data_IF_224571478934
#
_entry.id   IF_224571478934
#
_cell.length_a   1.000
_cell.length_b   1.000
_cell.length_c   1.000
_cell.angle_alpha   90.00
_cell.angle_beta   90.00
_cell.angle_gamma   90.00
#
_symmetry.space_group_name_H-M   'P 1'
#
loop_
_entity.id
_entity.type
_entity.pdbx_description
1 polymer ?
#
# COMPACT_ATOMS: atom_id res chain seq x y z
N UNK A 1 -23.02 9.60 -1.04
CA UNK A 1 -21.50 9.85 -0.61
C UNK A 1 -21.45 9.17 0.61
N UNK A 2 -20.38 8.37 1.25
CA UNK A 2 -20.24 7.72 2.47
C UNK A 2 -19.53 8.73 3.57
N UNK A 3 -19.60 9.48 4.40
CA UNK A 3 -18.59 10.47 5.06
C UNK A 3 -18.35 10.22 6.51
N UNK A 4 -16.44 9.67 6.46
CA UNK A 4 -15.77 9.25 7.62
C UNK A 4 -15.90 10.26 8.53
N UNK A 5 -16.05 10.28 9.85
CA UNK A 5 -16.35 11.64 10.45
C UNK A 5 -15.33 11.17 11.37
N UNK A 6 -14.76 9.71 12.18
CA UNK A 6 -13.97 9.59 12.76
C UNK A 6 -12.49 8.98 11.89
N UNK A 7 -11.47 9.86 12.68
CA UNK A 7 -10.13 9.20 12.32
C UNK A 7 -9.18 10.53 12.46
N UNK A 8 -8.40 10.79 12.06
CA UNK A 8 -7.09 12.03 11.66
C UNK A 8 -6.47 12.56 10.73
N UNK A 9 -6.77 13.62 10.18
CA UNK A 9 -5.12 14.28 8.79
C UNK A 9 -4.19 14.40 10.07
N UNK A 10 -3.23 13.96 9.50
CA UNK A 10 -2.45 14.10 10.54
C UNK A 10 -1.47 15.58 10.00
N UNK A 11 -1.62 16.47 11.07
CA UNK A 11 -0.61 18.16 10.47
C UNK A 11 0.48 18.12 10.06
N UNK A 12 1.17 17.37 9.35
CA UNK A 12 2.46 17.23 8.84
C UNK A 12 2.98 18.21 7.90
N UNK A 13 4.11 18.81 7.77
CA UNK A 13 4.46 19.55 7.04
C UNK A 13 5.01 19.36 5.95
N UNK A 14 5.68 19.46 4.43
CA UNK A 14 5.99 19.11 3.45
C UNK A 14 4.81 18.13 2.65
N UNK A 15 4.34 18.43 2.42
CA UNK A 15 2.74 18.38 1.84
C UNK A 15 3.29 18.55 -0.03
N UNK A 16 3.44 17.49 -0.98
CA UNK A 16 3.13 17.79 -2.71
C UNK A 16 2.56 18.11 -2.78
N UNK A 17 3.52 19.33 -3.59
CA UNK A 17 2.64 20.02 -4.78
C UNK A 17 2.02 18.58 -5.89
N UNK A 18 0.91 19.02 -6.18
CA UNK A 18 -0.37 18.10 -7.17
C UNK A 18 0.33 18.12 -8.83
N UNK A 19 1.36 18.14 -8.98
CA UNK A 19 2.09 18.04 -10.29
C UNK A 19 3.13 16.65 -10.29
N UNK A 20 2.91 16.75 -11.68
CA UNK A 20 3.74 15.87 -11.78
C UNK A 20 5.11 15.72 -12.98
N UNK A 21 6.34 15.29 -11.99
CA UNK A 21 7.74 15.36 -12.60
C UNK A 21 7.91 14.08 -12.61
N UNK A 22 9.65 14.49 -13.70
CA UNK A 22 10.39 12.61 -13.67
C UNK A 22 10.87 12.97 -12.50
N UNK A 23 10.83 11.76 -11.97
CA UNK A 23 12.39 11.08 -11.06
C UNK A 23 13.84 11.66 -10.85
N UNK A 24 14.12 11.37 -10.32
CA UNK A 24 15.69 10.86 -10.15
C UNK A 24 15.77 9.57 -11.33
N UNK A 25 16.27 9.39 -12.43
CA UNK A 25 17.03 7.93 -12.90
C UNK A 25 17.48 6.92 -12.07
N UNK A 26 16.95 5.78 -12.15
CA UNK A 26 17.38 4.49 -11.47
C UNK A 26 18.43 3.39 -12.22
N UNK A 27 19.01 3.19 -11.39
CA UNK A 27 20.08 1.85 -12.53
C UNK A 27 19.65 0.57 -11.44
N UNK A 28 18.81 0.35 -10.44
CA UNK A 28 18.81 -0.59 -9.54
C UNK A 28 17.08 -0.64 -9.52
N UNK A 29 16.71 -1.86 -9.46
CA UNK A 29 15.14 -1.75 -9.35
C UNK A 29 15.27 -3.27 -8.16
N UNK A 30 14.10 -3.46 -7.47
CA UNK A 30 13.95 -4.52 -6.68
C UNK A 30 12.73 -5.15 -6.64
N UNK A 31 12.68 -6.55 -6.66
CA UNK A 31 11.20 -7.29 -5.37
C UNK A 31 11.52 -6.83 -4.44
N UNK A 32 10.63 -6.83 -3.65
CA UNK A 32 10.40 -7.12 -2.00
C UNK A 32 10.03 -8.68 -1.31
N UNK A 33 10.32 -9.66 -0.83
CA UNK A 33 9.82 -10.84 -0.90
C UNK A 33 8.97 -11.02 0.44
N UNK A 34 8.76 -10.05 1.21
CA UNK A 34 8.13 -10.00 2.65
C UNK A 34 6.76 -9.10 2.64
N UNK A 35 6.95 -8.06 0.73
CA UNK A 35 5.81 -7.84 1.00
C UNK A 35 4.35 -8.64 0.78
N UNK A 36 4.57 -10.00 0.23
CA UNK A 36 3.73 -10.69 -0.11
C UNK A 36 3.21 -11.63 1.17
N UNK A 37 2.63 -11.27 1.62
CA UNK A 37 2.40 -12.50 2.94
C UNK A 37 2.08 -13.74 2.98
N UNK A 38 2.77 -14.57 3.74
CA UNK A 38 3.01 -15.83 3.37
C UNK A 38 3.27 -17.05 2.54
N UNK A 39 3.73 -15.91 1.23
CA UNK A 39 4.51 -16.35 0.31
C UNK A 39 6.03 -17.12 0.40
N UNK A 40 6.42 -18.12 -0.15
CA UNK A 40 7.30 -19.40 -0.18
C UNK A 40 8.15 -19.48 -1.82
N UNK A 41 9.02 -18.55 -1.65
CA UNK A 41 9.35 -18.80 -3.27
C UNK A 41 10.25 -19.89 -3.96
N UNK A 42 10.29 -20.35 -4.88
CA UNK A 42 10.74 -21.21 -5.87
C UNK A 42 11.55 -20.21 -6.58
N UNK A 43 12.81 -19.99 -6.38
CA UNK A 43 13.52 -19.06 -7.32
C UNK A 43 13.77 -20.17 -8.65
N UNK A 44 13.81 -19.23 -9.93
CA UNK A 44 14.14 -19.60 -11.39
C UNK A 44 15.21 -19.02 -12.26
N UNK A 45 15.77 -18.13 -11.13
CA UNK A 45 16.94 -17.50 -11.31
C UNK A 45 18.11 -17.28 -10.73
N UNK A 46 18.88 -16.94 -10.84
CA UNK A 46 20.56 -16.98 -9.98
C UNK A 46 20.81 -15.48 -10.08
N UNK A 47 21.91 -14.87 -9.10
CA UNK A 47 22.98 -14.09 -9.00
C UNK A 47 23.83 -14.27 -10.36
N UNK A 48 23.99 -13.25 -11.05
CA UNK A 48 24.28 -13.41 -12.70
C UNK A 48 23.61 -13.61 -13.66
N UNK A 49 22.47 -13.57 -13.42
CA UNK A 49 21.34 -14.31 -14.72
C UNK A 49 21.01 -12.88 -15.36
N UNK A 50 20.99 -12.89 -16.77
CA UNK A 50 20.44 -11.50 -17.00
C UNK A 50 18.98 -12.45 -17.49
N UNK A 51 18.07 -11.06 -17.43
CA UNK A 51 16.95 -11.00 -17.37
C UNK A 51 15.87 -10.05 -18.21
N UNK A 52 15.01 -10.15 -18.67
CA UNK A 52 14.40 -9.40 -19.35
C UNK A 52 12.80 -8.46 -18.57
N UNK A 53 12.47 -7.83 -18.86
CA UNK A 53 11.20 -7.30 -18.16
C UNK A 53 10.04 -8.00 -18.72
N UNK A 54 9.10 -8.73 -17.16
CA UNK A 54 8.25 -9.37 -17.42
C UNK A 54 8.77 -10.99 -17.45
N UNK A 55 10.02 -11.31 -17.46
CA UNK A 55 10.57 -12.18 -17.12
C UNK A 55 10.15 -13.15 -15.93
N UNK A 56 10.02 -14.41 -15.62
CA UNK A 56 9.69 -15.10 -13.95
C UNK A 56 10.93 -14.73 -13.35
N UNK A 57 10.66 -14.50 -12.37
CA UNK A 57 11.93 -14.62 -11.61
C UNK A 57 11.75 -15.72 -10.54
N UNK A 58 10.32 -16.17 -10.03
CA UNK A 58 10.37 -16.84 -8.66
C UNK A 58 8.74 -17.29 -9.17
N UNK A 59 8.44 -18.28 -8.49
CA UNK A 59 6.88 -18.58 -8.37
C UNK A 59 6.84 -18.81 -6.42
N UNK A 60 5.30 -18.78 -6.46
CA UNK A 60 5.18 -19.19 -5.09
C UNK A 60 5.05 -20.82 -4.46
N UNK A 61 5.37 -21.17 -3.85
CA UNK A 61 5.21 -22.32 -3.86
C UNK A 61 4.26 -23.27 -2.85
N UNK A 62 3.36 -22.20 -2.22
CA UNK A 62 2.18 -22.20 -1.28
C UNK A 62 0.93 -21.57 -2.01
N UNK A 63 1.28 -21.11 -3.49
CA UNK A 63 0.34 -20.78 -4.16
C UNK A 63 0.71 -20.74 -5.44
N UNK A 64 0.69 -22.19 -5.95
CA UNK A 64 1.30 -22.84 -7.13
C UNK A 64 0.80 -21.74 -8.62
N UNK A 65 1.50 -21.52 -9.21
CA UNK A 65 0.87 -20.85 -10.62
C UNK A 65 1.17 -19.65 -10.43
N UNK A 66 1.18 -18.45 -9.44
CA UNK A 66 1.75 -17.48 -9.21
C UNK A 66 3.03 -17.03 -9.35
N UNK A 67 3.23 -16.24 -10.30
CA UNK A 67 4.62 -16.03 -10.56
C UNK A 67 4.61 -14.92 -10.23
N UNK A 68 6.19 -14.45 -10.20
CA UNK A 68 6.59 -13.12 -9.62
C UNK A 68 7.32 -12.32 -11.09
N UNK A 69 7.43 -11.43 -11.66
CA UNK A 69 8.10 -11.07 -13.09
C UNK A 69 9.33 -9.71 -12.93
N UNK A 70 10.09 -9.76 -13.42
CA UNK A 70 11.22 -8.75 -13.23
C UNK A 70 10.33 -7.37 -13.77
N UNK A 71 10.37 -6.46 -13.18
CA UNK A 71 10.23 -5.13 -12.96
C UNK A 71 10.81 -4.33 -14.47
N UNK A 72 12.29 -4.96 -14.71
CA UNK A 72 12.87 -4.41 -15.66
C UNK A 72 14.01 -5.31 -16.07
N UNK A 73 14.73 -4.96 -17.04
CA UNK A 73 15.58 -5.96 -17.87
C UNK A 73 16.92 -5.41 -17.51
N UNK A 74 17.57 -6.62 -16.97
CA UNK A 74 19.66 -6.09 -16.48
C UNK A 74 19.76 -7.29 -16.01
N UNK A 75 20.90 -7.75 -15.30
CA UNK A 75 20.98 -8.52 -14.77
C UNK A 75 20.94 -8.72 -13.00
N UNK A 76 20.87 -9.69 -12.83
CA UNK A 76 20.51 -10.11 -11.23
C UNK A 76 21.84 -9.82 -10.49
N UNK A 77 22.06 -9.12 -9.36
CA UNK A 77 23.18 -8.48 -8.79
C UNK A 77 23.16 -9.39 -7.32
N UNK A 78 22.07 -9.20 -7.02
CA UNK A 78 21.25 -10.07 -4.50
C UNK A 78 20.54 -10.40 -4.95
N UNK A 79 20.65 -11.35 -4.52
CA UNK A 79 19.36 -12.12 -3.59
C UNK A 79 19.44 -12.35 -2.01
N UNK A 80 19.09 -11.01 -2.03
CA UNK A 80 18.72 -10.99 0.09
C UNK A 80 17.77 -11.62 0.48
N UNK A 81 18.70 -12.73 1.51
CA UNK A 81 17.73 -13.45 2.67
C UNK A 81 18.06 -13.33 4.28
N UNK A 82 16.68 -13.01 4.53
CA UNK A 82 16.88 -12.75 6.16
C UNK A 82 17.34 -14.16 6.80
N UNK A 83 16.52 -14.12 8.36
CA UNK A 83 16.82 -15.17 8.97
C UNK A 83 15.58 -16.15 8.65
N UNK A 84 16.40 -17.64 8.62
CA UNK A 84 15.49 -18.89 8.04
C UNK A 84 15.27 -18.46 6.78
N UNK A 85 16.47 -17.34 5.93
CA UNK A 85 16.30 -17.32 4.60
C UNK A 85 15.10 -17.14 4.09
N UNK A 86 14.22 -16.77 4.51
CA UNK A 86 13.09 -16.06 3.95
C UNK A 86 14.06 -14.97 3.06
N UNK A 87 12.89 -15.00 1.58
CA UNK A 87 13.21 -14.02 0.56
C UNK A 87 13.39 -12.43 0.85
N UNK A 88 14.22 -11.20 1.19
CA UNK A 88 14.29 -9.78 1.30
C UNK A 88 13.95 -9.24 0.56
N UNK A 89 15.09 -9.67 -0.59
CA UNK A 89 14.92 -8.58 -2.04
C UNK A 89 15.67 -9.33 -3.62
N UNK A 90 15.31 -9.12 -4.51
CA UNK A 90 15.56 -9.60 -5.67
C UNK A 90 16.16 -8.10 -6.35
N UNK A 91 17.37 -8.05 -6.21
CA UNK A 91 17.84 -7.05 -7.03
C UNK A 91 18.23 -7.31 -8.55
N UNK A 92 17.79 -6.47 -9.44
CA UNK A 92 18.41 -6.14 -10.85
C UNK A 92 18.76 -4.77 -11.11
N UNK A 93 20.22 -4.74 -11.58
CA UNK A 93 20.53 -3.94 -12.41
C UNK A 93 20.68 -3.78 -13.28
N UNK A 94 19.80 -2.29 -14.00
CA UNK A 94 19.04 -2.21 -15.03
C UNK A 94 19.93 -2.16 -16.21
N UNK A 95 19.51 -2.95 -17.36
CA UNK A 95 20.49 -2.31 -18.52
C UNK A 95 19.39 -3.18 -19.80
N UNK A 96 19.46 -2.36 -21.00
CA UNK A 96 18.97 -2.88 -21.80
C UNK A 96 17.39 -2.35 -21.86
N UNK A 97 16.44 -2.77 -23.07
CA UNK A 97 15.02 -2.46 -22.80
C UNK A 97 14.28 -3.82 -23.28
N UNK A 98 14.88 -4.96 -23.09
CA UNK A 98 14.40 -6.45 -23.81
C UNK A 98 12.81 -6.61 -22.53
N UNK A 99 11.94 -7.14 -23.09
CA UNK A 99 10.75 -7.11 -22.72
C UNK A 99 10.33 -8.52 -23.14
N UNK A 100 9.06 -9.22 -22.33
CA UNK A 100 8.72 -10.41 -22.38
C UNK A 100 7.50 -9.89 -23.21
N UNK A 101 6.83 -10.24 -24.45
CA UNK A 101 5.18 -9.80 -24.71
C UNK A 101 4.38 -10.83 -24.08
N UNK A 102 3.05 -10.23 -24.09
CA UNK A 102 1.80 -11.03 -23.77
C UNK A 102 0.76 -10.79 -24.82
N UNK A 103 -0.01 -11.66 -24.41
CA UNK A 103 -1.26 -11.27 -25.09
C UNK A 103 -1.93 -10.12 -25.00
N UNK A 104 -2.47 -9.33 -26.14
CA UNK A 104 -2.68 -8.14 -26.37
C UNK A 104 -4.06 -7.94 -27.35
N UNK A 105 -5.20 -7.07 -27.11
CA UNK A 105 -6.43 -6.61 -27.41
C UNK A 105 -6.50 -5.34 -28.00
N UNK A 106 -7.58 -5.24 -28.98
CA UNK A 106 -8.13 -3.97 -29.66
C UNK A 106 -9.19 -3.73 -28.04
N UNK A 107 -8.68 -2.49 -28.06
CA UNK A 107 -9.61 -1.70 -26.43
C UNK A 107 -11.36 -1.92 -26.62
N UNK A 108 -11.52 -2.09 -28.15
CA UNK A 108 -13.30 -2.57 -28.26
C UNK A 108 -13.32 -3.99 -27.73
N UNK A 109 -12.62 -4.72 -28.06
CA UNK A 109 -12.20 -6.67 -28.10
C UNK A 109 -12.86 -6.40 -26.31
N UNK A 110 -11.91 -5.18 -25.43
CA UNK A 110 -11.78 -5.86 -23.86
C UNK A 110 -13.30 -6.50 -23.11
N UNK A 111 -14.55 -5.98 -23.67
CA UNK A 111 -15.58 -6.52 -22.98
C UNK A 111 -15.99 -7.91 -23.47
N UNK A 112 -15.57 -8.17 -24.46
CA UNK A 112 -16.09 -9.80 -24.74
C UNK A 112 -15.04 -10.76 -24.35
N UNK A 113 -13.93 -9.89 -23.70
CA UNK A 113 -12.85 -11.18 -23.03
C UNK A 113 -13.89 -12.67 -22.51
N UNK A 114 -12.78 -13.75 -22.05
CA UNK A 114 -13.54 -14.67 -21.48
C UNK A 114 -12.80 -14.23 -20.26
N UNK A 115 -13.32 -14.61 -18.98
CA UNK A 115 -12.73 -14.76 -17.95
C UNK A 115 -11.12 -15.32 -17.38
N UNK A 116 -11.44 -16.83 -18.26
CA UNK A 116 -10.58 -17.56 -18.04
C UNK A 116 -8.69 -16.57 -19.40
N UNK A 117 -9.84 -16.05 -20.44
CA UNK A 117 -8.03 -15.22 -21.02
C UNK A 117 -7.69 -13.76 -20.09
N UNK A 118 -8.67 -13.48 -19.55
CA UNK A 118 -8.44 -12.29 -18.59
C UNK A 118 -7.52 -12.59 -17.23
N UNK A 119 -7.89 -14.31 -16.75
CA UNK A 119 -6.70 -15.02 -15.71
C UNK A 119 -5.45 -14.95 -16.16
N UNK A 120 -5.46 -15.53 -17.37
CA UNK A 120 -4.42 -15.85 -17.79
C UNK A 120 -3.17 -15.02 -18.17
N UNK A 121 -3.86 -13.50 -19.13
CA UNK A 121 -3.12 -12.96 -19.34
C UNK A 121 -2.03 -12.04 -17.76
N UNK A 122 -2.93 -12.30 -17.25
CA UNK A 122 -2.76 -11.18 -15.54
C UNK A 122 -1.98 -12.40 -14.69
N UNK A 123 -1.99 -13.43 -15.18
CA UNK A 123 -0.95 -14.65 -14.36
C UNK A 123 0.59 -14.76 -14.88
N UNK A 124 0.21 -14.35 -16.69
CA UNK A 124 1.72 -14.78 -17.07
C UNK A 124 2.46 -13.99 -17.25
N UNK A 125 1.77 -11.77 -16.53
CA UNK A 125 2.58 -11.18 -16.69
C UNK A 125 2.67 -10.80 -15.43
N UNK A 126 2.29 -11.39 -14.33
CA UNK A 126 2.80 -11.42 -12.77
C UNK A 126 1.66 -10.24 -12.25
N UNK A 127 0.98 -9.46 -13.05
CA UNK A 127 0.11 -8.43 -12.67
C UNK A 127 -1.04 -9.21 -11.67
N UNK A 128 -1.03 -10.47 -11.61
CA UNK A 128 -1.81 -11.12 -10.66
C UNK A 128 -1.61 -11.17 -9.52
N UNK A 129 -0.39 -10.43 -9.13
CA UNK A 129 0.04 -10.21 -7.22
C UNK A 129 -0.47 -8.75 -7.44
N UNK A 130 -0.71 -8.29 -8.56
CA UNK A 130 -1.64 -6.78 -7.64
C UNK A 130 -2.58 -6.86 -6.99
N UNK A 131 -3.61 -8.04 -6.70
CA UNK A 131 -4.46 -8.04 -6.07
C UNK A 131 -3.89 -8.34 -4.38
N UNK A 132 -4.81 -8.16 -3.27
CA UNK A 132 -4.86 -8.53 -1.76
C UNK A 132 -6.03 -9.12 -1.57
N UNK A 133 -6.40 -10.17 -1.06
CA UNK A 133 -7.36 -10.39 -0.25
C UNK A 133 -7.66 -9.77 0.95
N UNK A 134 -8.78 -9.46 1.69
CA UNK A 134 -9.06 -9.89 2.67
C UNK A 134 -10.38 -10.87 3.16
N UNK A 135 -9.70 -11.22 4.32
CA UNK A 135 -9.06 -10.93 5.07
C UNK A 135 -7.22 -11.54 4.39
N UNK A 136 -6.68 -11.44 5.13
CA UNK A 136 -4.88 -11.79 5.83
C UNK A 136 -4.09 -11.45 4.64
N UNK A 137 -4.77 -10.15 4.12
CA UNK A 137 -3.96 -9.42 2.69
C UNK A 137 -2.76 -10.24 2.14
N UNK A 138 -3.19 -10.89 1.32
CA UNK A 138 -2.26 -12.54 0.66
C UNK A 138 -2.91 -12.42 -1.36
N UNK A 139 -2.13 -12.38 -1.45
CA UNK A 139 -1.88 -12.83 -3.03
C UNK A 139 -2.74 -13.78 -3.26
N UNK A 140 -4.12 -13.61 -3.72
CA UNK A 140 -5.19 -14.79 -4.17
C UNK A 140 -4.78 -16.38 -4.60
N UNK A 141 -5.36 -17.24 -4.79
CA UNK A 141 -5.03 -18.31 -5.45
C UNK A 141 -5.72 -18.46 -6.57
N UNK A 142 -5.11 -19.26 -7.46
CA UNK A 142 -5.76 -19.48 -9.12
C UNK A 142 -7.06 -19.81 -8.80
N UNK A 143 -7.46 -20.37 -8.06
CA UNK A 143 -8.99 -21.61 -8.15
C UNK A 143 -9.89 -20.46 -7.07
N UNK A 144 -9.39 -19.33 -6.49
CA UNK A 144 -10.15 -18.62 -5.69
C UNK A 144 -11.03 -17.95 -6.00
N UNK A 145 -12.22 -17.54 -5.79
CA UNK A 145 -13.13 -16.17 -6.35
C UNK A 145 -13.39 -14.98 -5.20
N UNK A 146 -13.63 -14.12 -5.35
CA UNK A 146 -13.85 -13.25 -4.13
C UNK A 146 -15.32 -13.50 -4.51
N UNK A 147 -15.96 -12.57 -2.88
CA UNK A 147 -17.54 -12.04 -3.51
C UNK A 147 -17.88 -11.00 -4.08
N UNK A 148 -16.63 -10.01 -3.97
CA UNK A 148 -16.79 -8.69 -4.57
C UNK A 148 -15.30 -8.29 -4.81
N UNK A 149 -15.00 -7.99 -5.88
CA UNK A 149 -13.50 -6.72 -6.39
C UNK A 149 -13.66 -5.30 -5.70
N UNK A 150 -12.72 -4.73 -5.47
CA UNK A 150 -12.33 -3.21 -4.98
C UNK A 150 -11.42 -2.91 -5.86
N UNK A 151 -11.69 -1.72 -6.32
CA UNK A 151 -10.74 -0.64 -7.15
C UNK A 151 -10.56 0.79 -5.86
N UNK A 152 -9.69 0.82 -5.62
CA UNK A 152 -9.66 1.81 -4.55
C UNK A 152 -8.39 3.12 -5.33
N UNK A 153 -9.66 3.98 -5.88
CA UNK A 153 -9.44 4.98 -6.26
C UNK A 153 -9.03 6.37 -5.50
N UNK A 154 -9.18 6.40 -4.28
CA UNK A 154 -8.48 7.23 -2.83
C UNK A 154 -7.38 6.94 -1.99
N UNK A 155 -6.94 8.33 -1.78
CA UNK A 155 -6.03 8.31 -0.92
C UNK A 155 -6.04 9.25 0.17
N UNK A 156 -6.13 9.11 1.86
CA UNK A 156 -6.15 10.08 2.30
C UNK A 156 -4.63 9.91 3.46
N UNK A 157 -3.78 8.69 2.90
CA UNK A 157 -2.70 8.64 3.58
C UNK A 157 -2.04 10.12 3.82
N UNK A 158 -1.64 10.57 5.30
CA UNK A 158 -0.66 11.78 4.92
C UNK A 158 0.44 11.45 4.04
N UNK A 159 0.40 12.82 2.80
CA UNK A 159 1.45 13.39 1.99
C UNK A 159 0.84 12.38 1.21
N UNK A 160 0.16 11.92 0.66
CA UNK A 160 -0.56 11.20 -0.27
C UNK A 160 -0.59 12.48 -1.58
N UNK A 161 -0.43 11.46 -3.12
CA UNK A 161 -0.73 12.10 -4.37
C UNK A 161 -2.16 11.87 -4.29
N UNK A 162 -2.90 12.56 -5.00
CA UNK A 162 -4.81 13.08 -5.40
C UNK A 162 -4.11 11.62 -6.79
N UNK A 163 -5.12 10.61 -6.70
CA UNK A 163 -5.11 9.57 -7.44
C UNK A 163 -5.80 10.30 -8.93
N UNK A 164 -6.82 11.26 -8.33
CA UNK A 164 -6.93 11.99 -10.46
C UNK A 164 -6.31 12.99 -10.74
N UNK A 165 -5.30 13.63 -10.24
CA UNK A 165 -3.77 14.17 -10.94
C UNK A 165 -2.97 12.83 -11.23
N UNK A 166 -3.29 11.43 -11.08
CA UNK A 166 -1.94 10.47 -12.01
C UNK A 166 -3.04 9.80 -12.73
N UNK A 167 -4.14 9.51 -12.36
CA UNK A 167 -5.05 9.11 -13.48
C UNK A 167 -5.61 10.08 -14.97
N UNK A 168 -5.16 11.40 -14.77
CA UNK A 168 -5.48 11.97 -15.89
C UNK A 168 -4.81 11.90 -16.85
N UNK A 169 -3.42 11.79 -16.53
CA UNK A 169 -2.47 11.37 -18.18
C UNK A 169 -2.84 9.50 -18.41
N UNK A 170 -4.14 9.35 -17.60
CA UNK A 170 -3.63 7.84 -18.05
C UNK A 170 -5.50 7.34 -17.87
N UNK A 171 -6.30 8.16 -18.35
CA UNK A 171 -7.86 8.05 -17.88
C UNK A 171 -7.98 6.86 -18.63
N UNK A 172 -8.06 6.55 -20.42
CA UNK A 172 -8.13 5.46 -21.22
C UNK A 172 -7.42 4.46 -21.06
N UNK A 173 -6.78 4.11 -20.45
CA UNK A 173 -6.01 3.08 -19.96
C UNK A 173 -6.67 2.41 -18.71
N UNK A 174 -7.11 3.64 -17.96
CA UNK A 174 -7.93 3.14 -16.48
C UNK A 174 -9.00 2.72 -16.68
N UNK A 175 -9.71 3.22 -17.97
CA UNK A 175 -11.48 2.60 -18.38
C UNK A 175 -11.01 1.53 -18.85
N UNK A 176 -9.95 0.65 -19.76
CA UNK A 176 -9.81 -0.14 -20.13
C UNK A 176 -9.36 -1.48 -19.24
N UNK A 177 -8.78 -0.71 -18.03
CA UNK A 177 -8.37 -1.97 -17.18
C UNK A 177 -9.34 -2.46 -16.31
N UNK A 178 -10.46 -1.24 -15.92
CA UNK A 178 -11.74 -1.73 -15.63
C UNK A 178 -12.43 -2.29 -16.01
N UNK A 179 -12.57 -1.90 -17.60
CA UNK A 179 -13.27 -3.16 -18.68
C UNK A 179 -13.14 -4.62 -18.89
N UNK A 180 -11.25 -4.42 -18.84
CA UNK A 180 -10.68 -6.52 -18.49
C UNK A 180 -11.23 -6.64 -17.17
N UNK A 181 -10.70 -5.65 -15.57
CA UNK A 181 -11.53 -6.83 -14.62
C UNK A 181 -12.76 -7.35 -14.45
N UNK A 182 -13.55 -6.34 -15.10
CA UNK A 182 -15.33 -6.86 -15.37
C UNK A 182 -15.52 -8.13 -15.76
N UNK A 183 -14.45 -8.29 -16.81
CA UNK A 183 -14.59 -9.31 -17.62
C UNK A 183 -13.98 -10.77 -16.67
N UNK A 184 -13.26 -10.45 -15.52
CA UNK A 184 -12.60 -11.51 -14.32
C UNK A 184 -13.63 -12.47 -13.60
N UNK A 185 -14.34 -11.36 -13.51
CA UNK A 185 -15.70 -12.08 -12.42
C UNK A 185 -16.91 -11.27 -12.80
N UNK A 186 -17.15 -11.53 -14.32
CA UNK A 186 -18.86 -10.57 -14.48
C UNK A 186 -19.73 -10.69 -13.68
N UNK A 187 -20.24 -11.69 -12.82
CA UNK A 187 -21.05 -12.52 -11.93
C UNK A 187 -20.87 -11.38 -10.97
N UNK A 188 -19.87 -10.60 -10.53
CA UNK A 188 -19.36 -10.95 -9.10
C UNK A 188 -19.06 -9.13 -9.20
N UNK A 189 -19.82 -7.99 -8.22
CA UNK A 189 -19.39 -6.69 -7.87
C UNK A 189 -17.58 -6.73 -8.22
N UNK A 190 -17.62 -5.44 -8.63
CA UNK A 190 -16.42 -4.64 -9.02
C UNK A 190 -16.66 -2.99 -8.25
N UNK A 191 -16.31 -2.79 -7.53
CA UNK A 191 -16.69 -1.79 -7.17
C UNK A 191 -15.21 -0.89 -6.96
N UNK A 192 -15.86 0.29 -7.38
CA UNK A 192 -14.92 1.59 -7.60
C UNK A 192 -15.05 2.70 -6.62
N UNK A 193 -14.15 2.76 -5.34
CA UNK A 193 -14.19 3.98 -4.87
C UNK A 193 -13.22 5.08 -5.09
N UNK A 194 -13.70 5.90 -4.74
CA UNK A 194 -13.75 7.12 -5.57
C UNK A 194 -13.64 8.81 -4.30
N UNK A 195 -12.94 9.72 -4.02
CA UNK A 195 -13.04 10.97 -3.29
C UNK A 195 -14.73 11.16 -3.93
N UNK A 196 -15.31 11.68 -3.17
CA UNK A 196 -16.90 12.16 -3.87
C UNK A 196 -16.74 13.67 -4.93
N UNK A 197 -15.91 14.03 -4.13
CA UNK A 197 -15.46 15.90 -4.94
C UNK A 197 -14.44 15.33 -6.13
N UNK A 198 -14.18 14.33 -6.56
CA UNK A 198 -13.48 14.04 -7.65
C UNK A 198 -13.49 13.80 -8.97
N UNK A 199 -13.63 14.13 -10.30
CA UNK A 199 -13.39 13.94 -11.62
C UNK A 199 -13.20 11.95 -11.98
N UNK A 200 -12.96 11.81 -11.76
CA UNK A 200 -12.26 10.15 -12.06
C UNK A 200 -13.62 9.68 -12.97
N UNK A 201 -12.78 8.71 -14.14
CA UNK A 201 -13.62 8.36 -15.23
C UNK A 201 -14.39 7.46 -14.66
N UNK A 202 -15.62 7.54 -15.06
CA UNK A 202 -16.07 6.11 -14.91
C UNK A 202 -16.59 5.24 -16.18
N UNK A 203 -17.10 3.83 -16.21
CA UNK A 203 -17.58 3.59 -18.03
C UNK A 203 -18.68 2.28 -17.01
N UNK A 204 -19.88 2.35 -18.44
CA UNK A 204 -20.97 1.45 -17.83
C UNK A 204 -20.62 -0.02 -18.31
N UNK A 205 -20.51 -0.23 -16.92
CA UNK A 205 -20.59 -2.05 -16.75
C UNK A 205 -21.49 -2.76 -16.46
N UNK A 206 -21.72 -3.86 -16.86
CA UNK A 206 -23.08 -4.05 -15.95
C UNK A 206 -22.55 -4.63 -14.33
N UNK A 207 -21.38 -4.98 -13.86
CA UNK A 207 -20.92 -5.12 -12.40
C UNK A 207 -20.34 -4.10 -11.96
N UNK A 208 -20.08 -2.93 -12.57
CA UNK A 208 -19.51 -1.98 -11.54
C UNK A 208 -20.29 -0.72 -10.77
N UNK A 209 -19.98 -1.25 -9.87
CA UNK A 209 -20.66 0.06 -8.59
C UNK A 209 -19.55 1.01 -8.30
N UNK A 210 -20.22 2.47 -8.30
CA UNK A 210 -19.04 3.54 -8.26
C UNK A 210 -19.91 3.76 -6.60
N UNK A 211 -18.24 4.04 -5.77
CA UNK A 211 -18.50 4.23 -4.49
C UNK A 211 -18.28 5.50 -4.48
N UNK A 212 -18.88 6.77 -3.61
CA UNK A 212 -18.70 8.45 -3.30
C UNK A 212 -17.81 7.99 -1.87
N UNK A 213 -16.50 8.33 -1.69
CA UNK A 213 -16.01 8.73 -0.10
C UNK A 213 -15.31 9.70 0.38
N UNK A 214 -15.51 10.04 1.31
CA UNK A 214 -15.14 11.75 2.03
C UNK A 214 -14.87 12.02 3.37
N UNK A 215 -14.24 12.44 4.16
CA UNK A 215 -14.08 12.77 5.11
C UNK A 215 -12.34 12.81 5.72
N UNK A 216 -12.17 12.67 6.94
CA UNK A 216 -10.74 12.52 7.37
C UNK A 216 -10.08 11.31 7.15
N UNK A 217 -9.12 11.10 6.93
CA UNK A 217 -8.17 10.14 7.12
C UNK A 217 -8.68 8.79 8.36
N UNK A 218 -8.93 7.84 8.09
CA UNK A 218 -8.66 7.01 7.30
C UNK A 218 -9.92 6.44 6.09
N UNK A 219 -10.52 8.08 5.64
CA UNK A 219 -11.30 7.93 4.50
C UNK A 219 -10.85 6.80 3.10
N UNK A 220 -9.83 7.49 2.93
CA UNK A 220 -9.32 6.86 1.47
C UNK A 220 -8.20 4.86 1.74
N UNK A 221 -8.48 4.27 2.93
CA UNK A 221 -7.89 3.03 3.11
C UNK A 221 -9.58 2.03 2.53
N UNK A 222 -8.56 1.28 2.04
CA UNK A 222 -9.18 0.57 1.58
C UNK A 222 -10.23 -0.60 2.37
N UNK A 223 -9.52 -0.77 3.82
CA UNK A 223 -10.24 -1.44 4.59
C UNK A 223 -11.65 -1.04 5.25
N UNK A 224 -11.59 0.26 5.12
CA UNK A 224 -12.60 1.02 5.46
C UNK A 224 -14.11 1.36 4.15
N UNK A 225 -13.42 0.87 2.65
CA UNK A 225 -14.23 1.26 1.93
C UNK A 225 -14.78 -0.40 2.11
N UNK A 226 -14.17 -1.29 2.45
CA UNK A 226 -14.38 -2.82 2.37
C UNK A 226 -15.25 -2.88 3.20
N UNK A 227 -15.39 -2.30 4.43
CA UNK A 227 -16.31 -2.34 5.65
C UNK A 227 -17.92 -1.67 5.51
N UNK A 228 -17.54 -0.91 5.13
CA UNK A 228 -18.78 0.21 4.79
C UNK A 228 -19.96 -0.30 3.66
N UNK A 229 -19.19 -1.44 2.64
CA UNK A 229 -19.76 -1.61 1.22
C UNK A 229 -20.11 -2.91 1.28
N UNK A 230 -19.03 -4.17 1.62
CA UNK A 230 -19.14 -5.65 1.45
C UNK A 230 -17.91 -6.18 2.73
N UNK A 231 -18.47 -6.03 3.93
CA UNK A 231 -17.52 -6.73 4.94
C UNK A 231 -16.98 -8.06 5.20
N UNK A 232 -16.17 -8.19 5.29
CA UNK A 232 -16.01 -9.77 5.42
C UNK A 232 -15.35 -10.73 6.73
N UNK A 233 -15.34 -11.59 6.76
CA UNK A 233 -15.42 -12.34 8.15
C UNK A 233 -14.90 -13.42 7.57
N UNK A 234 -14.86 -14.85 8.32
CA UNK A 234 -14.23 -16.12 8.00
C UNK A 234 -14.61 -16.92 7.15
N UNK A 235 -15.79 -16.36 6.65
CA UNK A 235 -16.17 -17.38 5.50
C UNK A 235 -16.54 -16.65 3.98
N UNK A 236 -16.19 -15.45 4.16
CA UNK A 236 -16.20 -14.35 3.17
C UNK A 236 -14.63 -13.36 2.95
N UNK A 237 -14.75 -13.83 1.55
CA UNK A 237 -13.52 -13.37 0.97
C UNK A 237 -13.54 -11.91 0.00
N UNK A 238 -13.04 -10.86 0.14
CA UNK A 238 -12.85 -10.05 -1.17
C UNK A 238 -11.44 -9.71 -1.33
N UNK A 239 -11.32 -9.52 -2.83
CA UNK A 239 -10.21 -8.50 -3.49
C UNK A 239 -10.20 -7.32 -3.60
N UNK A 240 -8.85 -6.66 -3.38
CA UNK A 240 -8.73 -5.66 -3.88
C UNK A 240 -7.39 -5.09 -4.59
N UNK A 241 -7.65 -3.84 -5.33
CA UNK A 241 -6.25 -3.46 -6.47
C UNK A 241 -6.76 -1.66 -6.42
N UNK A 242 -4.84 -1.61 -6.67
CA UNK A 242 -5.04 0.09 -5.95
C UNK A 242 -5.08 0.61 -7.99
N UNK A 243 -5.62 1.88 -7.97
CA UNK A 243 -5.85 2.42 -8.95
C UNK A 243 -4.78 2.65 -10.21
N UNK A 244 -3.26 2.50 -10.22
CA UNK A 244 -2.22 2.73 -10.77
C UNK A 244 -2.13 0.92 -10.95
N UNK A 245 -2.28 -0.02 -10.71
CA UNK A 245 -2.22 -1.11 -10.81
C UNK A 245 -3.68 -1.30 -12.18
N UNK A 246 -4.61 -1.22 -11.79
CA UNK A 246 -5.60 -0.88 -12.70
C UNK A 246 -5.25 -0.26 -14.00
N UNK A 247 -4.47 0.89 -14.34
CA UNK A 247 -4.20 1.45 -15.44
C UNK A 247 -2.80 0.58 -15.75
N UNK A 248 -2.20 -0.30 -15.28
CA UNK A 248 -1.18 -1.47 -15.47
C UNK A 248 -1.51 -2.96 -15.87
N UNK A 249 -3.35 -2.99 -15.94
CA UNK A 249 -3.55 -3.82 -16.70
C UNK A 249 -4.09 -3.50 -17.50
N UNK A 250 -4.69 -1.79 -18.14
CA UNK A 250 -5.59 -1.29 -19.22
C UNK A 250 -4.34 -1.70 -20.37
N UNK A 251 -3.41 -0.99 -19.60
CA UNK A 251 -2.22 -1.25 -20.56
C UNK A 251 -1.79 -2.52 -21.06
N UNK A 252 -1.62 -3.70 -20.34
CA UNK A 252 -1.09 -5.04 -20.85
C UNK A 252 -2.24 -5.30 -21.50
N UNK A 253 -3.18 -5.20 -21.59
CA UNK A 253 -4.17 -5.51 -22.78
C UNK A 253 -4.48 -4.71 -23.64
N UNK A 254 -3.92 -3.33 -23.74
CA UNK A 254 -3.79 -2.82 -25.35
C UNK A 254 -2.49 -3.38 -25.86
N UNK A 255 -1.63 -2.95 -25.32
CA UNK A 255 -0.07 -2.90 -25.71
C UNK A 255 0.53 -4.71 -26.03
N UNK A 256 0.29 -5.45 -24.81
CA UNK A 256 0.69 -6.52 -24.57
C UNK A 256 2.31 -6.08 -24.18
N UNK A 257 2.23 -5.43 -23.17
CA UNK A 257 3.69 -5.06 -22.28
C UNK A 257 3.77 -4.74 -20.91
N UNK A 258 4.58 -5.56 -19.73
CA UNK A 258 4.55 -5.09 -18.84
C UNK A 258 4.33 -3.85 -18.66
N UNK A 259 3.42 -2.48 -17.93
CA UNK A 259 3.36 -1.94 -17.32
C UNK A 259 4.36 -1.41 -16.41
N UNK A 260 5.40 -1.04 -15.93
CA UNK A 260 5.91 -0.65 -14.90
C UNK A 260 6.12 0.34 -14.20
N UNK A 261 5.56 1.62 -15.17
CA UNK A 261 5.99 2.68 -14.04
C UNK A 261 5.03 3.05 -12.81
N UNK A 262 5.42 4.46 -12.19
CA UNK A 262 4.75 4.43 -10.87
C UNK A 262 4.80 6.17 -10.97
N UNK A 263 3.69 6.59 -10.21
CA UNK A 263 3.86 8.11 -9.65
C UNK A 263 3.77 8.00 -8.40
N UNK A 264 4.56 9.00 -7.75
CA UNK A 264 4.47 8.51 -6.55
C UNK A 264 4.95 9.33 -5.86
N UNK A 265 4.20 9.81 -4.46
CA UNK A 265 4.42 11.63 -3.88
C UNK A 265 6.06 11.26 -3.26
N UNK A 266 6.76 11.91 -3.74
CA UNK A 266 7.97 12.28 -2.75
C UNK A 266 7.87 13.24 -1.83
N UNK A 267 8.10 13.47 -0.30
CA UNK A 267 7.55 14.09 0.02
C UNK A 267 7.46 14.09 1.57
N UNK A 268 7.04 15.16 2.42
CA UNK A 268 7.66 15.12 4.37
C UNK A 268 8.48 16.44 4.64
N UNK A 269 8.91 16.34 5.30
CA UNK A 269 9.29 17.49 5.99
C UNK A 269 10.89 17.71 5.73
N UNK A 270 11.13 16.68 5.42
CA UNK A 270 12.67 16.65 4.95
C UNK A 270 12.99 16.71 3.34
N UNK A 271 11.97 16.13 2.58
CA UNK A 271 12.21 16.70 1.16
C UNK A 271 12.08 18.34 0.67
N UNK A 272 13.33 18.63 0.10
CA UNK A 272 13.32 20.15 -0.42
C UNK A 272 12.50 20.38 -1.13
N UNK A 273 11.71 19.97 -2.48
CA UNK A 273 10.81 19.93 -3.05
C UNK A 273 9.71 18.95 -3.35
N UNK A 274 9.00 19.20 -1.95
CA UNK A 274 7.59 17.98 -2.30
C UNK A 274 6.83 18.00 -3.20
N UNK A 275 7.24 16.66 -4.23
CA UNK A 275 6.18 16.60 -5.29
C UNK A 275 5.80 15.05 -5.46
N UNK A 276 5.11 15.11 -7.00
CA UNK A 276 4.74 13.83 -7.43
C UNK A 276 6.22 13.80 -8.39
N UNK A 277 6.74 12.36 -8.04
CA UNK A 277 7.36 12.25 -9.31
C UNK A 277 7.48 10.60 -9.92
N UNK A 278 7.61 10.55 -11.03
CA UNK A 278 7.55 9.26 -11.93
C UNK A 278 8.93 8.82 -12.09
N UNK A 279 8.34 7.18 -11.38
CA UNK A 279 9.91 6.50 -11.24
C UNK A 279 8.92 4.69 -12.01
N UNK A 280 9.71 3.85 -11.40
CA UNK A 280 9.23 2.38 -11.66
C UNK A 280 8.93 1.47 -10.47
N UNK A 281 8.20 0.66 -10.86
CA UNK A 281 8.38 -0.71 -9.36
C UNK A 281 9.48 -0.96 -9.12
N UNK A 282 9.75 -0.78 -7.49
CA UNK A 282 11.21 -1.64 -7.22
C UNK A 282 12.00 -0.51 -7.20
N UNK A 283 12.10 0.58 -7.31
CA UNK A 283 13.07 1.78 -7.64
C UNK A 283 13.72 2.24 -6.30
N UNK A 284 15.36 2.12 -6.54
CA UNK A 284 15.98 2.10 -5.64
C UNK A 284 15.70 3.37 -5.07
N UNK A 285 15.72 3.54 -3.54
CA UNK A 285 15.17 4.86 -2.72
C UNK A 285 16.22 5.88 -2.78
N UNK A 286 17.39 4.66 -1.98
CA UNK A 286 18.67 5.60 -2.31
C UNK A 286 18.73 6.76 -3.85
N UNK A 287 19.09 6.25 -4.86
CA UNK A 287 19.11 6.99 -6.04
C UNK A 287 17.96 7.76 -6.00
N UNK A 288 17.00 7.05 -6.10
CA UNK A 288 15.94 8.29 -6.20
C UNK A 288 15.18 9.74 -5.12
N UNK A 289 16.18 9.58 -4.23
CA UNK A 289 16.33 10.96 -3.52
C UNK A 289 17.41 11.37 -3.19
N UNK A 290 18.36 10.64 -4.24
CA UNK A 290 19.72 11.38 -4.27
C UNK A 290 19.31 13.24 -4.31
N UNK A 291 20.22 14.16 -3.63
CA UNK A 291 20.04 15.47 -3.89
C UNK A 291 18.61 16.07 -3.34
N UNK A 292 17.51 15.42 -3.29
CA UNK A 292 16.21 16.05 -2.47
C UNK A 292 15.34 16.14 -1.66
N UNK A 293 16.81 15.43 -0.52
CA UNK A 293 16.83 16.02 1.05
C UNK A 293 17.64 16.87 1.20
N UNK A 294 16.55 17.30 2.90
CA UNK A 294 17.40 18.10 3.00
C UNK A 294 18.51 17.64 4.57
N UNK A 295 19.69 18.71 4.38
CA UNK A 295 20.59 17.71 5.16
C UNK A 295 20.53 17.67 6.45
N UNK A 296 20.79 16.75 7.18
CA UNK A 296 20.62 15.85 8.52
C UNK A 296 20.44 14.42 8.62
N UNK A 297 20.38 13.82 9.79
CA UNK A 297 20.09 12.21 9.45
C UNK A 297 18.70 12.22 9.26
N UNK A 298 18.21 11.36 8.36
CA UNK A 298 16.91 11.46 7.35
C UNK A 298 16.51 10.26 7.64
N UNK A 299 15.39 9.49 7.42
CA UNK A 299 14.52 8.52 7.29
C UNK A 299 13.43 8.31 6.20
N UNK A 300 14.25 7.82 5.05
CA UNK A 300 13.67 7.15 4.00
C UNK A 300 12.66 6.52 4.50
N UNK A 301 11.09 6.29 3.63
CA UNK A 301 9.99 5.35 4.52
C UNK A 301 9.28 5.07 2.70
N UNK A 302 9.48 3.62 2.38
CA UNK A 302 8.45 3.59 1.32
C UNK A 302 7.06 3.42 1.95
N UNK A 303 6.11 4.22 1.22
CA UNK A 303 4.98 4.08 1.73
C UNK A 303 4.33 5.66 2.77
N UNK A 304 3.37 5.30 3.45
CA UNK A 304 3.27 6.38 4.27
C UNK A 304 4.07 6.63 5.72
N UNK A 305 3.95 7.85 6.16
CA UNK A 305 4.40 7.81 7.59
C UNK A 305 3.67 6.84 9.02
N UNK A 306 2.90 6.38 8.15
CA UNK A 306 1.81 5.73 9.50
C UNK A 306 2.11 4.36 9.01
N UNK A 307 2.26 3.70 8.15
CA UNK A 307 2.30 2.36 8.18
C UNK A 307 3.51 2.01 6.68
N UNK A 308 4.40 3.02 6.49
CA UNK A 308 5.75 2.34 5.48
C UNK A 308 6.78 1.85 6.14
N UNK A 309 7.30 0.86 5.19
CA UNK A 309 8.88 -0.26 5.48
C UNK A 309 9.51 1.54 5.73
N UNK A 310 10.80 1.12 6.53
CA UNK A 310 12.07 2.28 6.12
C UNK A 310 12.63 1.70 5.07
N UNK A 311 13.40 2.60 4.56
CA UNK A 311 14.07 2.00 3.53
C UNK A 311 15.69 2.23 4.23
N UNK A 312 16.11 0.66 4.12
CA UNK A 312 17.25 0.10 4.63
C UNK A 312 17.95 -0.80 4.07
N UNK A 313 19.44 -1.23 3.88
CA UNK A 313 19.69 -2.14 3.05
C UNK A 313 19.25 -3.03 1.92
N UNK A 314 18.69 -4.45 2.40
CA UNK A 314 18.17 -4.73 1.53
C UNK A 314 16.63 -4.82 0.96
N UNK A 315 16.19 -3.70 2.39
CA UNK A 315 14.61 -3.12 1.44
C UNK A 315 14.84 -1.40 1.17
N UNK A 316 16.17 -1.19 0.61
CA UNK A 316 16.51 0.75 0.38
C UNK A 316 16.08 0.32 -1.49
N UNK A 317 14.37 -0.22 -1.67
CA UNK A 317 13.17 0.12 -2.63
C UNK A 317 12.23 -0.07 -2.45
N UNK A 318 11.56 0.63 -3.49
CA UNK A 318 10.13 1.33 -3.36
C UNK A 318 9.10 -0.11 -3.25
N UNK A 319 8.47 -0.45 -2.36
CA UNK A 319 7.55 -1.58 -2.21
C UNK A 319 6.14 -1.48 -3.71
N UNK A 320 6.15 -3.14 -3.59
CA UNK A 320 5.34 -3.06 -4.65
C UNK A 320 3.92 -2.32 -4.71
N UNK A 321 3.56 -1.98 -3.34
CA UNK A 321 1.82 -1.75 -3.03
C UNK A 321 2.21 -0.63 -2.59
N UNK A 322 3.41 0.93 -2.64
CA UNK A 322 3.95 1.79 -2.24
C UNK A 322 3.55 2.58 -3.02
N UNK A 323 2.86 3.63 -2.56
CA UNK A 323 2.27 4.88 -3.96
C UNK A 323 3.19 6.18 -3.43
N UNK A 324 4.07 6.42 -2.63
CA UNK A 324 4.22 7.44 -2.16
C UNK A 324 5.57 7.16 -1.41
N UNK A 325 6.86 8.28 -1.08
CA UNK A 325 7.92 7.78 -0.31
C UNK A 325 7.96 9.03 0.37
N UNK A 326 7.75 8.42 1.40
CA UNK A 326 7.56 9.99 2.38
C UNK A 326 9.28 10.08 3.60
N UNK A 327 9.53 11.29 3.66
CA UNK A 327 10.98 11.96 4.10
C UNK A 327 10.42 12.44 5.70
N UNK A 328 11.42 11.79 6.77
CA UNK A 328 11.15 12.35 8.16
C UNK A 328 12.74 12.66 8.67
N UNK A 329 12.96 13.39 9.59
CA UNK A 329 14.04 13.58 10.30
C UNK A 329 14.53 12.19 11.63
N UNK A 330 15.40 11.67 11.85
CA UNK A 330 15.38 10.86 12.71
C UNK A 330 15.54 11.76 14.23
N UNK A 331 14.43 11.60 14.93
CA UNK A 331 14.62 11.89 16.58
C UNK A 331 14.95 11.38 17.29
N UNK A 332 16.30 11.36 17.46
CA UNK A 332 17.51 11.15 18.26
C UNK A 332 17.71 11.67 19.57
N UNK A 333 17.37 13.41 19.63
CA UNK A 333 17.46 14.43 20.23
C UNK A 333 16.04 13.76 21.28
N UNK A 334 16.88 13.93 23.09
CA UNK A 334 15.98 14.17 24.06
C UNK A 334 15.77 15.27 24.15
N UNK A 335 14.29 15.77 24.25
CA UNK A 335 14.18 16.94 24.86
C UNK A 335 14.60 17.07 26.29
N UNK A 336 14.89 17.93 26.97
CA UNK A 336 15.30 18.10 28.70
C UNK A 336 13.48 18.70 29.30
N UNK A 337 13.26 17.93 29.55
CA UNK A 337 11.58 18.13 30.32
C UNK A 337 10.85 18.05 29.88
N UNK A 338 10.82 17.80 28.00
CA UNK A 338 10.06 18.11 26.87
C UNK A 338 8.36 17.77 27.38
N UNK A 339 8.40 17.32 28.36
CA UNK A 339 6.75 16.52 28.75
C UNK A 339 5.83 17.53 30.03
N UNK A 340 7.05 18.12 30.27
CA UNK A 340 6.31 19.75 31.21
C UNK A 340 6.15 21.29 29.78
N UNK A 341 7.34 20.63 29.50
CA UNK A 341 6.82 22.50 28.64
C UNK A 341 5.93 22.32 27.64
N UNK A 342 5.19 23.23 27.78
CA UNK A 342 3.80 24.03 26.86
C UNK A 342 4.73 24.51 25.45
N UNK A 343 5.05 23.62 24.33
CA UNK A 343 5.58 24.02 23.22
C UNK A 343 4.58 23.96 22.12
N UNK A 344 4.57 25.29 21.52
CA UNK A 344 3.99 25.53 20.36
C UNK A 344 4.45 24.88 19.07
N UNK A 345 5.55 24.23 19.35
CA UNK A 345 6.19 23.18 18.46
C UNK A 345 6.04 22.11 17.97
N UNK A 346 5.14 21.49 19.03
CA UNK A 346 5.26 20.34 19.55
C UNK A 346 3.00 20.32 19.29
N UNK A 347 3.18 18.76 18.71
CA UNK A 347 1.71 18.72 18.19
C UNK A 347 1.30 17.35 19.52
N UNK A 348 -0.30 17.00 19.87
CA UNK A 348 -0.49 16.21 20.99
C UNK A 348 -2.22 16.10 20.33
N UNK A 349 -2.33 15.08 20.12
CA UNK A 349 -3.99 14.56 19.89
C UNK A 349 -4.58 15.12 21.27
N UNK A 350 -3.94 15.12 22.33
CA UNK A 350 -4.81 15.66 23.29
C UNK A 350 -4.22 17.21 23.74
N UNK A 351 -5.60 18.12 24.26
CA UNK A 351 -4.80 19.81 24.67
C UNK A 351 -4.00 19.83 25.51
N UNK A 352 -2.68 18.99 25.33
CA UNK A 352 -1.69 19.32 26.23
C UNK A 352 -0.62 20.25 26.71
N UNK A 353 -0.28 20.30 25.18
CA UNK A 353 0.67 21.46 24.45
C UNK A 353 -0.35 22.52 23.56
N UNK A 354 0.63 23.72 23.31
CA UNK A 354 -0.05 25.03 22.63
C UNK A 354 -0.25 24.25 21.59
N UNK A 355 1.00 23.62 20.44
CA UNK A 355 0.54 23.80 19.15
C UNK A 355 -0.72 22.67 18.86
N UNK A 356 -0.89 22.63 19.74
CA UNK A 356 -3.04 21.74 19.07
C UNK A 356 -3.52 22.89 19.00
N UNK A 357 -4.24 23.86 19.76
CA UNK A 357 -4.52 25.44 19.20
C UNK A 357 -4.57 26.44 17.84
N UNK A 358 -3.51 25.73 17.23
CA UNK A 358 -3.25 26.48 16.32
C UNK A 358 -3.33 25.33 14.50
N UNK A 359 -3.70 26.33 13.87
CA UNK A 359 -3.68 25.31 11.90
C UNK A 359 -2.21 25.31 11.90
N UNK A 360 -1.49 24.52 12.38
CA UNK A 360 0.11 24.70 12.47
C UNK A 360 0.39 23.53 11.73
N UNK A 361 1.10 23.26 10.62
CA UNK A 361 1.64 22.27 9.73
C UNK A 361 3.24 22.11 11.00
N UNK A 362 3.61 20.30 11.26
CA UNK A 362 4.75 20.05 11.96
C UNK A 362 5.69 19.30 11.44
N UNK A 363 7.10 19.39 11.41
CA UNK A 363 7.82 18.80 10.93
C UNK A 363 7.81 17.36 12.48
N UNK A 364 7.27 16.85 11.83
CA UNK A 364 7.72 15.29 12.61
C UNK A 364 8.34 14.40 12.36
N UNK A 365 9.30 13.92 13.44
CA UNK A 365 10.39 12.82 13.14
C UNK A 365 9.89 11.51 13.65
N UNK A 366 10.89 10.63 14.00
CA UNK A 366 11.07 9.12 14.60
C UNK A 366 10.77 9.57 15.83
N UNK A 367 10.48 10.00 16.23
CA UNK A 367 10.79 10.52 17.88
C UNK A 367 9.24 9.90 18.61
N UNK A 368 9.45 8.86 19.34
CA UNK A 368 8.12 8.21 20.15
C UNK A 368 7.17 9.64 21.30
N UNK A 369 8.01 10.42 21.37
CA UNK A 369 7.57 11.48 22.69
C UNK A 369 7.00 10.65 24.03
N UNK A 370 7.46 9.40 24.32
CA UNK A 370 7.19 8.32 25.25
C UNK A 370 7.81 7.49 25.65
N UNK A 371 7.20 6.38 25.90
CA UNK A 371 7.99 4.72 26.50
C UNK A 371 6.68 4.38 26.60
N UNK A 372 7.39 2.73 26.54
CA UNK A 372 6.58 1.23 26.58
C UNK A 372 5.89 1.73 28.15
N UNK A 373 4.21 1.40 27.71
CA UNK A 373 4.00 1.13 28.79
C UNK A 373 2.54 0.39 28.76
N UNK A 374 1.50 -0.04 29.65
CA UNK A 374 0.50 -0.61 29.78
C UNK A 374 -0.42 -0.01 29.01
N UNK A 375 -1.19 -0.53 27.98
CA UNK A 375 -2.57 0.00 27.62
C UNK A 375 -3.08 0.70 28.41
N UNK A 376 -4.14 2.21 28.10
CA UNK A 376 -4.74 2.96 28.95
C UNK A 376 -5.78 3.33 28.14
N UNK A 377 -7.19 2.58 28.78
CA UNK A 377 -8.25 3.02 28.03
C UNK A 377 -9.06 4.58 27.82
N UNK A 378 -8.49 5.70 27.19
CA UNK A 378 -8.43 6.69 27.65
C UNK A 378 -9.56 7.26 26.30
N UNK A 379 -10.04 6.30 25.26
CA UNK A 379 -11.12 6.91 24.24
C UNK A 379 -10.09 7.35 23.04
N UNK A 380 -9.00 7.34 22.55
CA UNK A 380 -8.31 7.53 22.03
C UNK A 380 -8.21 6.79 20.71
N UNK A 381 -8.70 5.50 20.79
CA UNK A 381 -8.82 4.43 19.70
C UNK A 381 -9.82 4.69 19.53
N UNK A 382 -11.41 4.97 19.85
CA UNK A 382 -12.40 5.18 19.64
C UNK A 382 -12.78 6.06 18.55
N UNK A 383 -11.44 7.62 19.25
CA UNK A 383 -11.93 8.42 17.84
C UNK A 383 -11.41 8.12 16.62
N UNK A 384 -10.07 7.53 16.06
CA UNK A 384 -9.10 7.57 15.40
C UNK A 384 -10.12 5.67 14.22
N UNK A 385 -10.88 5.02 15.12
CA UNK A 385 -11.32 3.74 14.56
C UNK A 385 -13.08 3.76 13.91
N UNK A 386 -13.45 4.22 12.57
CA UNK A 386 -14.19 4.44 11.92
C UNK A 386 -15.16 3.16 12.00
N UNK A 387 -14.41 2.25 11.66
CA UNK A 387 -15.08 0.82 11.60
C UNK A 387 -16.22 0.79 12.86
N UNK A 388 -17.39 -0.06 12.34
CA UNK A 388 -17.80 -0.61 13.82
C UNK A 388 -17.47 -1.94 14.41
N UNK A 389 -15.96 -1.42 15.10
CA UNK A 389 -15.48 -2.07 15.92
C UNK A 389 -15.47 -1.60 17.53
N UNK A 390 -14.89 -2.66 18.16
CA UNK A 390 -14.78 -1.95 19.53
C UNK A 390 -13.49 -1.64 19.95
N UNK A 391 -12.83 -0.68 19.22
CA UNK A 391 -11.01 -0.78 19.19
C UNK A 391 -10.62 -1.47 20.67
N UNK A 392 -10.61 -0.74 21.58
CA UNK A 392 -9.98 -1.43 22.62
C UNK A 392 -9.82 -2.41 23.26
N UNK A 393 -11.53 -3.24 23.31
CA UNK A 393 -11.14 -4.67 23.48
C UNK A 393 -10.60 -5.00 22.21
N UNK A 394 -10.54 -5.37 21.14
CA UNK A 394 -9.76 -5.92 20.12
C UNK A 394 -8.33 -5.26 20.08
N UNK A 395 -7.91 -4.62 20.29
CA UNK A 395 -6.36 -4.00 20.49
C UNK A 395 -5.52 -4.89 21.86
N UNK A 396 -6.69 -4.87 23.08
CA UNK A 396 -6.11 -5.91 24.15
C UNK A 396 -6.16 -7.20 23.46
N UNK A 397 -6.68 -7.86 22.98
CA UNK A 397 -7.51 -9.31 22.56
C UNK A 397 -6.09 -9.43 21.70
N UNK A 398 -5.68 -8.64 20.93
CA UNK A 398 -4.62 -8.83 19.97
C UNK A 398 -3.33 -8.68 20.89
N UNK A 399 -2.96 -7.44 21.94
CA UNK A 399 -1.42 -7.68 23.10
C UNK A 399 -1.43 -9.18 23.43
N UNK A 400 -2.55 -9.67 23.86
CA UNK A 400 -2.48 -11.29 24.61
C UNK A 400 -2.52 -12.85 23.48
N UNK A 401 -2.73 -12.15 22.17
CA UNK A 401 -2.76 -13.31 21.92
C UNK A 401 -3.86 -14.36 21.31
N UNK A 402 -5.13 -13.73 21.73
CA UNK A 402 -6.38 -13.99 22.45
C UNK A 402 -7.02 -14.09 20.61
N UNK A 403 -6.68 -15.49 19.75
CA UNK A 403 -7.55 -15.84 18.59
C UNK A 403 -8.86 -15.51 18.78
N UNK A 404 -9.51 -15.88 19.64
CA UNK A 404 -11.10 -16.31 19.46
C UNK A 404 -11.69 -15.20 19.86
N UNK A 405 -10.98 -14.44 20.92
CA UNK A 405 -11.81 -13.00 21.12
C UNK A 405 -11.41 -11.89 19.88
N UNK A 406 -10.36 -12.20 19.42
CA UNK A 406 -9.82 -11.16 18.48
C UNK A 406 -10.40 -11.05 17.01
N UNK A 407 -11.14 -12.45 16.55
CA UNK A 407 -12.11 -12.54 15.81
C UNK A 407 -13.57 -12.15 15.95
N UNK A 408 -13.67 -12.55 17.17
CA UNK A 408 -15.56 -12.32 17.13
C UNK A 408 -15.53 -10.43 17.65
N UNK A 409 -14.17 -9.79 17.57
CA UNK A 409 -14.10 -8.52 17.43
C UNK A 409 -13.93 -7.71 15.99
N UNK A 410 -13.81 -8.79 15.06
CA UNK A 410 -13.84 -8.15 13.36
C UNK A 410 -12.46 -7.97 13.29
N UNK A 411 -11.15 -8.71 13.84
CA UNK A 411 -10.13 -8.61 13.62
C UNK A 411 -9.75 -8.73 11.94
N UNK A 412 -10.47 -10.01 11.69
CA UNK A 412 -10.48 -10.46 10.09
C UNK A 412 -10.70 -9.05 9.22
N UNK A 413 -11.36 -8.76 9.64
CA UNK A 413 -11.60 -7.16 8.02
C UNK A 413 -10.43 -6.52 8.09
N UNK A 414 -10.00 -6.39 9.39
CA UNK A 414 -8.09 -5.68 9.00
C UNK A 414 -7.35 -5.87 8.66
N UNK A 415 -5.91 -4.58 8.28
CA UNK A 415 -5.03 -4.77 8.14
C UNK A 415 -4.10 -3.97 8.46
N UNK A 416 -2.62 -4.28 8.74
CA UNK A 416 -1.81 -3.49 9.30
C UNK A 416 -2.32 -1.81 8.78
N UNK A 417 -2.46 -1.11 7.69
CA UNK A 417 -2.57 -0.56 8.13
C UNK A 417 -3.56 0.34 8.42
N UNK A 418 -5.08 -0.56 8.81
CA UNK A 418 -6.54 -0.29 9.02
C UNK A 418 -5.78 0.22 11.01
N UNK A 419 -4.92 -0.47 11.35
CA UNK A 419 -4.47 -0.24 12.79
C UNK A 419 -3.14 1.34 13.14
N UNK A 420 -2.73 1.65 11.99
CA UNK A 420 -1.71 2.58 12.10
C UNK A 420 -2.44 3.83 12.73
N UNK A 421 -3.44 4.50 12.60
CA UNK A 421 -3.96 5.78 13.46
C UNK A 421 -4.26 5.00 14.94
N UNK A 422 -4.26 3.83 15.48
CA UNK A 422 -4.57 3.09 16.73
C UNK A 422 -3.02 3.40 17.39
N UNK A 423 -2.04 2.46 16.61
CA UNK A 423 -0.63 2.63 16.72
C UNK A 423 -0.10 4.22 17.24
N UNK A 424 -0.25 5.24 16.40
CA UNK A 424 -0.07 6.68 15.97
C UNK A 424 -0.47 7.34 17.76
N UNK A 425 -1.56 7.04 18.08
CA UNK A 425 -2.18 7.72 19.06
C UNK A 425 -1.98 7.19 20.21
N UNK A 426 -1.60 6.15 20.19
CA UNK A 426 -1.34 5.07 21.81
C UNK A 426 -0.75 5.31 22.42
N UNK A 427 -0.79 5.90 23.78
CA UNK A 427 0.02 5.82 25.27
C UNK A 427 0.80 5.38 25.34
N UNK A 428 0.65 3.92 25.42
CA UNK A 428 1.39 2.71 25.62
C UNK A 428 2.55 2.24 24.27
N UNK A 429 2.60 2.77 23.52
CA UNK A 429 3.57 3.03 22.38
C UNK A 429 3.31 1.13 21.94
N UNK A 430 2.43 0.83 21.62
CA UNK A 430 2.24 -0.56 20.90
C UNK A 430 2.04 -0.55 19.32
N UNK A 431 2.93 -0.97 18.77
CA UNK A 431 2.76 -1.38 17.58
C UNK A 431 1.60 -2.73 17.07
N UNK A 432 0.25 -1.98 16.60
CA UNK A 432 -0.34 -2.91 16.69
C UNK A 432 -0.72 -3.42 15.58
N UNK A 433 -0.18 -2.66 14.16
CA UNK A 433 -0.21 -3.47 12.87
C UNK A 433 0.63 -4.92 12.88
N UNK A 434 2.30 -4.85 13.77
CA UNK A 434 2.79 -5.60 13.75
C UNK A 434 1.99 -7.17 14.34
N UNK A 435 1.60 -6.57 15.58
CA UNK A 435 0.67 -7.89 16.47
C UNK A 435 -0.54 -8.08 15.91
N UNK A 436 -1.49 -7.73 15.45
CA UNK A 436 -2.38 -8.00 14.39
C UNK A 436 -1.62 -8.74 13.00
N UNK A 437 -1.00 -8.82 12.72
CA UNK A 437 -0.13 -9.67 11.78
C UNK A 437 0.02 -11.00 12.19
N UNK A 438 0.63 -11.02 13.45
CA UNK A 438 0.93 -12.19 14.41
C UNK A 438 -0.13 -13.18 14.54
N UNK A 439 -1.34 -11.94 14.91
CA UNK A 439 -2.59 -12.80 15.53
C UNK A 439 -3.37 -13.44 14.10
N UNK A 440 -3.00 -12.65 13.15
CA UNK A 440 -3.90 -13.07 11.55
C UNK A 440 -2.95 -14.20 11.35
N UNK A 441 -1.99 -14.71 11.16
CA UNK A 441 -0.90 -15.76 10.57
C UNK A 441 -1.03 -16.67 11.69
N UNK A 442 -1.63 -16.55 12.71
CA UNK A 442 -1.79 -17.30 14.13
C UNK A 442 -3.67 -18.05 13.65
N UNK A 443 -4.43 -17.27 13.44
CA UNK A 443 -5.61 -17.81 13.26
C UNK A 443 -6.20 -18.57 11.46
N UNK A 444 -4.96 -18.12 10.53
CA UNK A 444 -5.43 -19.08 9.44
C UNK A 444 -3.93 -20.35 9.98
N UNK A 445 -3.46 -20.66 10.58
CA UNK A 445 -2.94 -21.23 10.62
C UNK A 445 -3.49 -22.43 11.78
N UNK A 446 -4.64 -22.24 12.56
CA UNK A 446 -5.06 -22.93 13.34
C UNK A 446 -6.49 -23.33 13.22
N UNK A 447 -7.02 -22.31 12.19
CA UNK A 447 -8.17 -22.16 11.88
C UNK A 447 -9.21 -21.79 11.46
#
# INVERSE_FOLDING_TARGET
>A
MITIKKGLDLPIAGKPAQVIHSGNAVNQVAILGEEYVGMRPSMKVREGDVVKKGQVLFEDKKNPGVVFTAPASGTITVINRGEKRVLQSVVIDVQGNDQVTFAKYNAGELNTLSSEQVKQNLVESGLWTAFRTRPFSKVPALDAEPSSLFVNAMDTNPLAANPEVVLKEHWQDFIDGLTALSRLFPNKPLNLCKAGDSNIPTVDLPNLKVHDFGGVHPAGLVGTHIHFIDPVGAHKTVWHINYQDVIAVGKLFTTGELYVERIVSLAGPQVKEPRLVRTVIGANLFQLTAGELKDGNNRVISGSVLCGQTAKDAHDYLGRYALQVSVIAEGNEKEFLGWITPQSNKYSITRTVLGHFGKKLFNFTTAENGGERAMVPIGSYERVMPLDILPTLLLRDLIVGDTDGAQALGCLELDEEDLALCSFVCPGKYEYGSILRQVLDKIEKEG
#
